data_IF_920041164770
#
_entry.id   IF_920041164770
#
_cell.length_a   1.000
_cell.length_b   1.000
_cell.length_c   1.000
_cell.angle_alpha   90.00
_cell.angle_beta   90.00
_cell.angle_gamma   90.00
#
_symmetry.space_group_name_H-M   'P 1'
#
loop_
_entity.id
_entity.type
_entity.pdbx_description
1 polymer ?
#
# COMPACT_ATOMS: atom_id res chain seq x y z
N UNK A 1 -5.76 -16.66 -2.16
CA UNK A 1 -5.35 -16.94 -0.97
C UNK A 1 -3.43 -16.87 -1.23
N UNK A 2 -3.20 -16.74 -2.37
CA UNK A 2 -1.86 -16.90 -2.50
C UNK A 2 -0.96 -15.45 -1.90
N UNK A 3 -1.61 -14.91 -1.33
CA UNK A 3 -1.30 -13.39 -0.94
C UNK A 3 -0.05 -13.88 -0.50
N UNK A 4 0.02 -14.76 0.63
CA UNK A 4 0.56 -15.37 1.94
C UNK A 4 1.75 -15.94 1.63
N UNK A 5 1.79 -16.27 0.30
CA UNK A 5 3.29 -17.24 -0.20
C UNK A 5 4.33 -16.58 -0.71
N UNK A 6 4.42 -15.10 -1.20
CA UNK A 6 5.89 -14.44 -1.43
C UNK A 6 6.05 -13.49 -0.69
N UNK A 7 5.03 -12.70 1.17
CA UNK A 7 5.32 -11.75 1.97
C UNK A 7 5.84 -10.44 0.69
N UNK A 8 5.13 -9.89 0.05
CA UNK A 8 5.78 -8.98 -0.46
C UNK A 8 5.35 -7.56 0.36
N UNK A 9 6.16 -7.22 0.90
CA UNK A 9 6.08 -5.95 1.72
C UNK A 9 6.95 -4.51 1.79
N UNK A 10 6.70 -3.77 1.79
CA UNK A 10 7.21 -2.73 1.56
C UNK A 10 6.80 -1.43 3.03
N UNK A 11 7.77 -0.52 3.60
CA UNK A 11 7.09 -0.13 4.93
C UNK A 11 8.38 1.27 4.35
N UNK A 12 7.52 1.99 5.13
CA UNK A 12 8.25 3.15 5.19
C UNK A 12 7.85 4.43 6.35
N UNK A 13 7.89 5.60 6.87
CA UNK A 13 7.66 6.45 7.94
C UNK A 13 6.84 7.44 7.09
N UNK A 14 6.01 7.98 7.89
CA UNK A 14 4.74 8.88 7.62
C UNK A 14 5.47 10.40 7.82
N UNK A 15 5.49 11.45 7.00
CA UNK A 15 4.71 11.87 6.06
C UNK A 15 5.61 11.24 4.55
N UNK A 16 5.07 10.89 3.53
CA UNK A 16 5.22 10.34 1.94
C UNK A 16 5.48 11.20 1.36
N UNK A 17 6.61 11.41 0.32
CA UNK A 17 6.23 12.62 -0.71
C UNK A 17 6.70 11.80 -1.97
N UNK A 18 6.12 12.19 -2.93
CA UNK A 18 5.42 11.41 -4.16
C UNK A 18 6.92 10.54 -4.55
N UNK A 19 7.81 10.76 -4.19
CA UNK A 19 9.10 10.35 -4.88
C UNK A 19 9.16 8.90 -4.23
N UNK A 20 8.86 9.03 -2.57
CA UNK A 20 8.95 7.92 -1.89
C UNK A 20 7.92 7.20 -2.13
N UNK A 21 6.65 7.64 -2.29
CA UNK A 21 5.64 6.20 -3.02
C UNK A 21 6.09 6.27 -3.76
N UNK A 22 6.99 6.40 -5.20
CA UNK A 22 7.22 5.48 -6.30
C UNK A 22 8.13 4.21 -5.67
N UNK A 23 9.27 5.15 -5.23
CA UNK A 23 10.09 3.73 -4.20
C UNK A 23 9.55 3.28 -4.11
N UNK A 24 8.48 2.93 -2.76
CA UNK A 24 7.85 2.04 -2.16
C UNK A 24 7.45 0.64 -3.07
N UNK A 25 6.23 1.40 -4.02
CA UNK A 25 5.87 0.90 -5.07
C UNK A 25 6.74 -0.45 -5.82
N UNK A 26 7.87 0.42 -6.43
CA UNK A 26 9.74 -0.29 -7.31
C UNK A 26 9.70 -1.22 -6.12
N UNK A 27 9.85 -1.04 -5.09
CA UNK A 27 10.31 -2.12 -3.99
C UNK A 27 9.95 -3.37 -3.90
N UNK A 28 8.72 -3.72 -4.30
CA UNK A 28 8.10 -4.82 -3.67
C UNK A 28 8.46 -5.52 -5.23
N UNK A 29 8.52 -7.51 -4.63
CA UNK A 29 8.66 -8.20 -5.89
C UNK A 29 7.34 -8.17 -6.96
N UNK A 30 6.56 -8.29 -6.67
CA UNK A 30 5.51 -7.96 -8.02
C UNK A 30 5.69 -6.87 -8.76
N UNK A 31 6.01 -5.73 -8.54
CA UNK A 31 6.22 -4.54 -9.45
C UNK A 31 6.30 -5.05 -10.50
N UNK A 32 7.10 -5.83 -11.16
CA UNK A 32 7.09 -6.37 -12.83
C UNK A 32 5.75 -6.36 -13.36
N UNK A 33 5.11 -6.98 -12.62
CA UNK A 33 3.96 -7.44 -13.12
C UNK A 33 3.19 -6.72 -13.25
N UNK A 34 2.90 -5.62 -12.28
CA UNK A 34 1.82 -4.37 -11.92
C UNK A 34 2.07 -3.64 -13.26
N UNK A 35 3.65 -3.61 -13.86
CA UNK A 35 4.00 -2.67 -14.65
C UNK A 35 3.53 -3.52 -15.76
N UNK A 36 3.16 -4.36 -16.15
CA UNK A 36 2.60 -5.30 -17.47
C UNK A 36 3.63 -6.32 -17.68
N UNK A 37 4.84 -7.01 -17.01
CA UNK A 37 5.17 -7.89 -17.71
C UNK A 37 4.62 -8.83 -17.92
N UNK A 38 5.57 -10.10 -18.56
CA UNK A 38 4.70 -11.04 -19.07
C UNK A 38 3.33 -11.22 -20.00
N UNK A 39 3.09 -10.05 -20.55
CA UNK A 39 1.92 -9.09 -21.74
C UNK A 39 0.59 -9.51 -20.91
N UNK A 40 0.72 -9.03 -20.01
CA UNK A 40 -0.36 -9.01 -18.90
C UNK A 40 -0.57 -7.29 -18.83
N UNK A 41 -1.70 -6.85 -18.71
CA UNK A 41 -2.63 -5.36 -18.60
C UNK A 41 -1.48 -4.74 -17.55
N UNK A 42 -1.09 -3.43 -17.14
CA UNK A 42 -0.60 -2.48 -16.56
C UNK A 42 -1.71 -2.42 -15.53
N UNK A 43 -1.16 -2.90 -14.08
CA UNK A 43 -2.57 -2.56 -13.08
C UNK A 43 -2.77 -1.03 -12.65
N UNK A 44 -3.29 -0.74 -12.12
CA UNK A 44 -3.51 0.41 -11.72
C UNK A 44 -2.77 1.02 -10.25
N UNK A 45 -1.66 1.30 -10.99
CA UNK A 45 -0.55 1.60 -9.86
C UNK A 45 -0.96 3.35 -9.55
N UNK A 46 -1.44 4.12 -10.27
CA UNK A 46 -2.21 5.45 -9.39
C UNK A 46 -2.87 5.06 -8.70
N UNK A 47 -3.72 4.39 -8.84
CA UNK A 47 -5.18 4.00 -7.37
C UNK A 47 -4.06 4.04 -6.11
N UNK A 48 -2.89 2.66 -6.11
CA UNK A 48 -2.40 1.74 -5.36
C UNK A 48 -1.18 3.22 -4.64
N UNK A 49 -0.91 3.92 -5.46
CA UNK A 49 0.10 5.82 -5.05
C UNK A 49 -1.30 6.39 -4.44
N UNK A 50 -2.45 6.47 -4.53
CA UNK A 50 -3.62 6.94 -3.95
C UNK A 50 -3.64 6.48 -2.49
N UNK A 51 -3.67 5.55 -2.43
CA UNK A 51 -4.45 4.74 -1.10
C UNK A 51 -2.74 4.64 0.06
N UNK A 52 -2.03 4.51 -0.95
CA UNK A 52 -0.68 4.93 0.13
C UNK A 52 -0.11 6.40 0.50
N UNK A 53 -0.78 7.88 0.18
CA UNK A 53 -0.72 8.74 0.30
C UNK A 53 -2.26 8.90 1.42
N UNK A 54 -2.95 8.13 0.91
CA UNK A 54 -4.38 8.49 2.53
C UNK A 54 -3.90 7.70 3.85
N UNK A 55 -3.08 6.76 3.34
CA UNK A 55 -2.56 5.75 4.74
C UNK A 55 -1.47 7.11 5.40
N UNK A 56 -0.57 7.33 4.51
CA UNK A 56 0.12 8.18 5.48
C UNK A 56 -0.48 9.25 6.06
N UNK A 57 -1.33 9.72 5.26
CA UNK A 57 -1.98 11.37 5.98
C UNK A 57 -3.24 10.88 7.34
N UNK A 58 -3.44 9.80 7.17
CA UNK A 58 -4.47 8.92 8.61
C UNK A 58 -3.16 9.06 9.30
N UNK A 59 -2.06 7.98 9.27
CA UNK A 59 -0.76 8.13 10.29
C UNK A 59 -0.03 9.65 10.80
N UNK A 60 -0.42 10.51 9.57
CA UNK A 60 -0.22 12.10 10.60
C UNK A 60 -0.96 12.64 11.08
N UNK A 61 -2.62 12.63 11.05
CA UNK A 61 -3.29 13.44 11.23
C UNK A 61 -4.18 12.52 12.85
N UNK A 62 -3.26 11.15 12.70
CA UNK A 62 -3.83 10.36 14.10
C UNK A 62 -2.65 9.96 14.91
N UNK A 63 -1.57 10.46 15.82
CA UNK A 63 -0.47 10.49 16.10
C UNK A 63 -0.37 8.63 16.94
N UNK A 64 -1.58 8.55 17.65
CA UNK A 64 -2.12 7.19 18.65
C UNK A 64 -2.09 6.24 17.42
N UNK A 65 -2.61 6.52 16.27
CA UNK A 65 -1.88 5.22 15.61
C UNK A 65 -0.57 4.46 15.29
N UNK A 66 0.03 3.40 15.78
CA UNK A 66 1.32 3.18 16.14
C UNK A 66 1.57 2.56 14.66
N UNK A 67 0.14 1.29 13.98
CA UNK A 67 0.48 0.69 12.58
C UNK A 67 -0.42 0.52 12.05
N UNK A 68 -0.07 0.24 10.42
CA UNK A 68 -1.75 0.80 10.12
C UNK A 68 -1.39 -0.15 8.88
N UNK A 69 -1.95 -1.03 8.43
CA UNK A 69 -1.52 -2.20 7.59
C UNK A 69 -2.96 -2.83 6.67
N UNK A 70 -2.63 -2.63 5.63
CA UNK A 70 -3.76 -3.19 4.60
C UNK A 70 -2.94 -4.39 3.82
N UNK A 71 -3.76 -5.71 4.42
CA UNK A 71 -3.01 -6.73 3.56
C UNK A 71 -4.74 -7.56 3.40
N UNK A 72 -4.77 -7.94 2.29
CA UNK A 72 -4.13 -7.84 0.69
C UNK A 72 -4.68 -6.51 0.19
N UNK A 73 -3.91 -5.65 -0.58
CA UNK A 73 -4.73 -4.66 -1.65
C UNK A 73 -4.91 -5.27 -2.81
N UNK A 74 -6.31 -5.29 -3.48
CA UNK A 74 -6.32 -6.13 -4.65
C UNK A 74 -6.67 -4.39 -5.48
N UNK A 75 -5.46 -5.12 -7.10
CA UNK A 75 -5.25 -4.02 -7.57
C UNK A 75 -6.32 -4.30 -9.16
N UNK A 76 -6.81 -3.59 -9.84
CA UNK A 76 -7.27 -4.05 -10.83
C UNK A 76 -6.67 -3.65 -12.06
N UNK A 77 -6.89 -3.77 -13.31
CA UNK A 77 -6.10 -3.16 -14.20
C UNK A 77 -6.15 -1.53 -14.44
N UNK A 78 -5.23 -0.97 -15.37
CA UNK A 78 -5.24 0.54 -15.34
C UNK A 78 -6.75 1.14 -15.26
N UNK A 79 -6.84 2.10 -14.42
CA UNK A 79 -8.75 2.69 -14.44
C UNK A 79 -9.62 1.98 -13.99
N UNK A 80 -9.39 0.37 -13.70
CA UNK A 80 -10.43 0.11 -12.33
C UNK A 80 -10.01 0.34 -11.17
N UNK A 81 -9.32 1.33 -10.86
CA UNK A 81 -8.68 1.62 -9.37
C UNK A 81 -8.33 -0.17 -8.68
N UNK A 82 -8.43 0.07 -7.40
CA UNK A 82 -8.02 -0.77 -6.20
C UNK A 82 -8.45 -0.58 -4.65
N UNK A 83 -8.79 -2.15 -4.42
CA UNK A 83 -9.55 -2.14 -2.87
C UNK A 83 -9.24 -3.01 -1.90
N UNK A 84 -9.10 -2.27 -0.58
CA UNK A 84 -8.15 -3.07 0.51
C UNK A 84 -9.37 -4.11 0.57
N UNK A 85 -9.18 -5.57 1.21
CA UNK A 85 -9.75 -6.72 1.73
C UNK A 85 -9.81 -6.64 3.22
N UNK A 86 -8.64 -6.21 3.88
CA UNK A 86 -9.14 -6.28 5.41
C UNK A 86 -7.56 -4.79 5.59
N UNK A 87 -7.94 -4.54 6.81
CA UNK A 87 -6.95 -3.63 7.32
C UNK A 87 -6.71 -4.04 8.94
N UNK A 88 -5.77 -3.69 9.15
CA UNK A 88 -5.17 -3.80 10.91
C UNK A 88 -4.83 -2.21 11.08
N UNK A 89 -5.60 -1.76 12.22
CA UNK A 89 -5.02 -0.67 13.21
C UNK A 89 -4.79 -0.92 14.45
N UNK A 90 -3.23 -0.65 14.91
CA UNK A 90 -3.10 -1.18 16.47
C UNK A 90 -3.11 0.83 16.69
N UNK A 91 -3.27 0.94 17.33
CA UNK A 91 -3.33 2.53 18.91
C UNK A 91 -2.71 2.08 19.96
N UNK A 92 -2.50 3.18 20.23
CA UNK A 92 -1.55 3.36 21.62
C UNK A 92 -2.48 4.04 22.41
N UNK A 93 -2.84 2.85 24.08
CA UNK A 93 -3.61 4.08 24.26
C UNK A 93 -2.43 4.99 25.34
N UNK A 94 -3.29 5.83 25.92
CA UNK A 94 -2.61 7.13 26.52
C UNK A 94 -3.04 6.70 27.80
N UNK A 95 -2.14 6.47 28.73
CA UNK A 95 -2.12 6.05 30.61
C UNK A 95 -2.33 7.41 30.95
N UNK A 96 -3.38 7.36 31.92
CA UNK A 96 -3.38 8.94 32.89
C UNK A 96 -4.05 8.39 34.09
#
# INVERSE_FOLDING_TARGET
IFVEIMKDVSQAIAPLSERRVDDIIRSIKAYPILAGARGRKRADIPAVKDVLFRVAQIATDFPQITEFEINPVMVGDEGQGCGAVDALVTIRRDKR
#
